data_IF_861444131079
#
_entry.id   IF_861444131079
#
_cell.length_a   1.000
_cell.length_b   1.000
_cell.length_c   1.000
_cell.angle_alpha   90.00
_cell.angle_beta   90.00
_cell.angle_gamma   90.00
#
_symmetry.space_group_name_H-M   'P 1'
#
loop_
_entity.id
_entity.type
_entity.pdbx_description
1 polymer ?
#
# COMPACT_ATOMS: atom_id res chain seq x y z
N UNK A 1 38.65 22.50 -53.03
CA UNK A 1 37.38 22.77 -52.36
C UNK A 1 36.79 21.55 -52.45
N UNK A 2 37.12 20.75 -51.46
CA UNK A 2 35.99 19.46 -51.57
C UNK A 2 35.64 19.40 -50.34
N UNK A 3 34.21 18.97 -49.75
CA UNK A 3 33.76 19.30 -48.31
C UNK A 3 33.17 18.23 -48.48
N UNK A 4 33.32 17.41 -46.94
CA UNK A 4 33.07 15.99 -46.73
C UNK A 4 31.99 16.34 -45.96
N UNK A 5 30.79 15.97 -46.71
CA UNK A 5 29.54 15.88 -45.59
C UNK A 5 29.71 14.64 -44.43
N UNK A 6 29.79 14.94 -43.23
CA UNK A 6 29.36 14.20 -42.43
C UNK A 6 27.53 13.74 -42.68
N UNK A 7 27.14 12.55 -42.44
CA UNK A 7 26.04 12.16 -42.08
C UNK A 7 26.05 12.07 -40.53
N UNK A 8 24.70 12.27 -40.08
CA UNK A 8 24.86 11.39 -38.46
C UNK A 8 24.34 10.49 -38.42
N UNK A 9 24.97 9.28 -38.14
CA UNK A 9 24.75 8.11 -37.40
C UNK A 9 23.50 7.91 -36.47
N UNK A 10 22.29 7.86 -36.92
CA UNK A 10 21.05 7.87 -36.16
C UNK A 10 21.13 6.49 -35.22
N UNK A 11 21.52 6.88 -33.96
CA UNK A 11 21.39 5.51 -32.91
C UNK A 11 19.99 5.24 -32.79
N UNK A 12 19.81 3.95 -33.65
CA UNK A 12 18.61 2.91 -33.26
C UNK A 12 18.46 2.42 -32.13
N UNK A 13 18.19 3.18 -30.78
CA UNK A 13 17.95 2.26 -29.55
C UNK A 13 16.94 1.28 -29.93
N UNK A 14 17.58 -0.08 -29.72
CA UNK A 14 16.74 -1.48 -30.09
C UNK A 14 15.95 -1.82 -28.69
N UNK A 15 14.40 -0.80 -28.60
CA UNK A 15 13.34 -1.23 -28.12
C UNK A 15 13.30 -3.14 -27.90
N UNK A 16 13.73 -3.46 -26.66
CA UNK A 16 13.41 -4.62 -26.41
C UNK A 16 11.61 -4.41 -26.26
N UNK A 17 11.06 -5.17 -26.92
CA UNK A 17 9.61 -5.68 -26.71
C UNK A 17 10.05 -7.09 -25.61
N UNK A 18 9.45 -6.66 -24.46
CA UNK A 18 9.35 -7.58 -23.34
C UNK A 18 7.97 -7.75 -23.70
N UNK A 19 7.60 -8.92 -23.48
CA UNK A 19 6.17 -9.83 -23.97
C UNK A 19 5.72 -9.96 -22.61
N UNK A 20 5.10 -9.16 -22.08
CA UNK A 20 4.48 -9.10 -20.71
C UNK A 20 4.18 -10.80 -20.58
N UNK A 21 4.13 -11.45 -19.05
CA UNK A 21 3.38 -12.47 -18.65
C UNK A 21 2.54 -12.10 -18.55
N UNK A 22 1.30 -11.50 -18.12
CA UNK A 22 0.25 -10.98 -18.07
C UNK A 22 -0.46 -9.90 -18.82
N UNK A 23 -1.39 -9.84 -19.60
CA UNK A 23 -2.15 -8.42 -19.11
C UNK A 23 -3.63 -8.67 -18.99
N UNK A 24 -3.79 -8.37 -18.37
CA UNK A 24 -5.09 -8.24 -17.40
C UNK A 24 -6.33 -6.59 -17.45
N UNK A 25 -7.19 -7.25 -18.38
CA UNK A 25 -8.41 -5.60 -18.22
C UNK A 25 -9.16 -5.96 -17.30
N UNK A 26 -9.60 -5.37 -16.21
CA UNK A 26 -10.85 -5.56 -15.37
C UNK A 26 -11.68 -4.81 -15.95
N UNK A 27 -12.91 -5.41 -15.78
CA UNK A 27 -14.20 -5.31 -15.82
C UNK A 27 -14.81 -4.54 -15.30
N UNK A 28 -15.33 -3.52 -15.96
CA UNK A 28 -15.56 -2.18 -14.47
C UNK A 28 -17.15 -2.90 -14.31
N UNK A 29 -17.79 -3.53 -14.76
CA UNK A 29 -19.37 -3.86 -14.40
C UNK A 29 -18.48 -4.85 -13.51
N UNK A 30 -19.46 -4.70 -12.11
CA UNK A 30 -19.66 -6.31 -11.17
C UNK A 30 -19.90 -7.28 -11.71
N UNK A 31 -19.78 -8.48 -11.47
CA UNK A 31 -20.30 -9.45 -12.25
C UNK A 31 -21.39 -10.42 -10.97
N UNK A 32 -22.63 -11.20 -11.81
CA UNK A 32 -23.81 -11.88 -10.67
C UNK A 32 -22.87 -13.52 -10.83
N UNK A 33 -21.70 -14.02 -11.15
CA UNK A 33 -21.26 -15.33 -10.74
C UNK A 33 -20.23 -15.16 -9.49
N UNK A 34 -19.78 -16.23 -8.98
CA UNK A 34 -19.25 -17.17 -8.04
C UNK A 34 -17.54 -16.23 -8.97
N UNK A 35 -16.93 -15.36 -8.10
CA UNK A 35 -15.24 -14.93 -8.17
C UNK A 35 -14.62 -15.83 -7.72
N UNK A 36 -13.67 -16.46 -8.61
CA UNK A 36 -12.06 -17.31 -8.15
C UNK A 36 -11.00 -16.04 -7.68
N UNK A 37 -10.62 -16.58 -6.04
CA UNK A 37 -9.82 -15.62 -5.78
C UNK A 37 -8.48 -16.58 -5.05
N UNK A 38 -7.74 -15.97 -5.69
CA UNK A 38 -6.23 -16.26 -5.52
C UNK A 38 -5.10 -16.16 -4.18
N UNK A 39 -4.52 -16.82 -3.82
CA UNK A 39 -3.68 -16.49 -2.03
C UNK A 39 -2.36 -16.86 -2.30
N UNK A 40 -1.97 -17.62 -3.67
CA UNK A 40 -0.78 -18.82 -3.81
C UNK A 40 -0.33 -17.77 -4.72
N UNK A 41 0.81 -17.62 -4.79
CA UNK A 41 0.96 -16.71 -6.48
C UNK A 41 1.82 -17.69 -6.97
N UNK A 42 2.23 -17.89 -8.10
CA UNK A 42 2.74 -18.73 -8.84
C UNK A 42 4.44 -18.75 -8.89
N UNK A 43 4.69 -17.55 -8.10
CA UNK A 43 6.27 -17.19 -7.62
C UNK A 43 6.22 -15.90 -6.99
N UNK A 44 7.22 -15.63 -6.61
CA UNK A 44 7.77 -14.39 -5.65
C UNK A 44 8.35 -13.59 -6.74
N UNK A 45 8.07 -13.55 -8.44
CA UNK A 45 8.58 -12.29 -8.69
C UNK A 45 7.57 -11.26 -8.32
N UNK A 46 7.99 -9.76 -8.81
CA UNK A 46 7.16 -9.02 -8.77
C UNK A 46 5.70 -8.68 -9.33
N UNK A 47 5.31 -9.22 -10.70
CA UNK A 47 4.88 -9.58 -11.51
C UNK A 47 3.38 -10.53 -10.92
N UNK A 48 4.16 -11.52 -9.58
CA UNK A 48 2.68 -12.09 -9.31
C UNK A 48 2.55 -12.00 -8.13
N UNK A 49 3.59 -11.11 -7.47
CA UNK A 49 2.94 -10.69 -6.49
C UNK A 49 1.73 -9.63 -6.44
N UNK A 50 2.13 -9.04 -7.47
CA UNK A 50 1.10 -7.86 -7.84
C UNK A 50 0.27 -7.68 -8.22
N UNK A 51 -0.16 -9.13 -9.40
CA UNK A 51 -1.18 -9.51 -10.29
C UNK A 51 -2.66 -9.66 -9.53
N UNK A 52 -3.61 -9.13 -10.19
CA UNK A 52 -5.18 -9.38 -9.84
C UNK A 52 -5.21 -10.38 -9.57
N UNK A 53 -6.21 -10.57 -8.01
CA UNK A 53 -6.19 -11.68 -7.11
C UNK A 53 -7.17 -12.20 -7.43
N UNK A 54 -8.20 -11.29 -7.93
CA UNK A 54 -9.83 -11.87 -8.17
C UNK A 54 -9.65 -12.13 -10.23
N UNK A 55 -10.46 -13.29 -9.98
CA UNK A 55 -10.18 -13.60 -11.38
C UNK A 55 -11.25 -12.12 -12.38
N UNK A 56 -12.60 -12.01 -11.87
CA UNK A 56 -13.35 -10.60 -11.66
C UNK A 56 -14.06 -10.32 -10.26
N UNK A 57 -14.52 -8.89 -10.61
CA UNK A 57 -14.97 -8.33 -9.49
C UNK A 57 -17.02 -8.42 -9.42
N UNK A 58 -17.58 -9.14 -8.06
CA UNK A 58 -18.57 -9.10 -8.05
C UNK A 58 -18.79 -8.31 -6.87
N UNK A 59 -20.39 -8.26 -6.21
CA UNK A 59 -20.57 -7.48 -5.24
C UNK A 59 -19.63 -7.96 -3.89
N UNK A 60 -18.94 -8.80 -3.63
CA UNK A 60 -18.43 -9.68 -2.14
C UNK A 60 -17.46 -9.55 -1.87
N UNK A 61 -16.48 -9.43 -3.53
CA UNK A 61 -14.76 -9.54 -3.21
C UNK A 61 -14.64 -8.20 -3.36
N UNK A 62 -13.17 -7.62 -2.56
CA UNK A 62 -12.45 -6.58 -3.26
C UNK A 62 -10.95 -6.72 -3.25
N UNK A 63 -10.69 -5.74 -3.98
CA UNK A 63 -8.78 -5.99 -4.11
C UNK A 63 -8.48 -4.21 -4.36
N UNK A 64 -7.38 -3.76 -4.08
CA UNK A 64 -6.88 -2.67 -3.91
C UNK A 64 -4.98 -2.89 -4.24
N UNK A 65 -4.96 -1.61 -4.93
CA UNK A 65 -3.21 -1.11 -4.77
C UNK A 65 -3.18 0.09 -3.85
N UNK A 66 -2.28 0.07 -3.01
CA UNK A 66 -2.47 1.07 -2.06
C UNK A 66 -0.94 1.33 -2.58
N UNK A 67 -0.23 2.84 -2.36
CA UNK A 67 0.47 3.80 -2.70
C UNK A 67 0.39 4.71 -1.31
N UNK A 68 1.95 5.11 -0.50
CA UNK A 68 2.02 5.96 0.31
C UNK A 68 3.28 6.55 0.22
N UNK A 69 3.22 8.03 0.87
CA UNK A 69 4.79 8.45 0.80
C UNK A 69 4.48 9.63 1.93
N UNK A 70 5.39 9.66 3.39
CA UNK A 70 5.25 10.68 4.27
C UNK A 70 6.77 11.22 4.24
N UNK A 71 6.66 12.50 4.42
CA UNK A 71 8.05 13.47 4.46
C UNK A 71 8.50 13.24 5.73
N UNK A 72 10.06 12.92 5.95
CA UNK A 72 11.55 12.93 6.69
C UNK A 72 11.27 13.93 7.31
N UNK A 73 10.88 15.06 7.16
CA UNK A 73 11.15 16.38 7.61
C UNK A 73 10.08 17.04 8.03
N UNK A 74 8.71 16.67 7.81
CA UNK A 74 7.52 17.07 7.97
C UNK A 74 6.52 16.04 8.25
N UNK A 75 6.65 15.96 9.22
CA UNK A 75 5.63 14.43 9.42
C UNK A 75 3.93 14.73 9.28
N UNK A 76 3.63 15.95 8.92
CA UNK A 76 2.59 16.55 8.48
C UNK A 76 2.13 15.70 7.04
N UNK A 77 3.00 16.37 6.40
CA UNK A 77 2.81 16.48 4.87
C UNK A 77 2.99 14.77 4.04
N UNK A 78 1.95 14.42 3.83
CA UNK A 78 2.44 13.19 3.08
C UNK A 78 1.44 12.70 1.69
N UNK A 79 1.14 11.84 0.62
CA UNK A 79 0.92 11.07 -0.19
C UNK A 79 -0.18 9.68 -0.01
N UNK A 80 -0.89 9.44 0.13
CA UNK A 80 -2.01 8.23 -0.10
C UNK A 80 -2.52 7.94 -1.56
N UNK A 81 -2.48 6.91 -2.44
CA UNK A 81 -2.67 6.64 -3.38
C UNK A 81 -3.73 5.31 -3.42
N UNK A 82 -4.72 5.23 -3.76
CA UNK A 82 -5.57 4.04 -3.76
C UNK A 82 -6.14 3.41 -4.88
N UNK A 83 -5.89 2.54 -5.87
CA UNK A 83 -6.38 1.87 -6.98
C UNK A 83 -7.22 0.85 -6.86
N UNK A 84 -8.44 0.57 -6.58
CA UNK A 84 -9.75 -0.36 -6.27
C UNK A 84 -10.47 -0.82 -7.15
N UNK A 85 -10.62 -2.33 -7.07
CA UNK A 85 -11.45 -2.62 -7.64
C UNK A 85 -12.80 -4.12 -6.76
N UNK A 86 -13.85 -2.84 -6.53
CA UNK A 86 -14.56 -3.42 -5.43
C UNK A 86 -16.02 -2.62 -5.80
N UNK A 87 -16.31 -3.50 -4.61
CA UNK A 87 -18.01 -2.41 -4.87
C UNK A 87 -18.33 -1.71 -3.19
N UNK A 88 -19.84 -0.91 -2.84
CA UNK A 88 -19.69 -0.30 -1.35
C UNK A 88 -20.30 -1.68 -0.91
N UNK A 89 -20.47 -2.62 -1.42
CA UNK A 89 -21.34 -3.85 -0.47
C UNK A 89 -19.88 -4.84 0.14
N UNK A 90 -18.96 -4.49 -0.86
CA UNK A 90 -17.83 -5.23 -0.13
C UNK A 90 -16.43 -5.23 0.57
N UNK A 91 -16.71 -3.56 0.21
CA UNK A 91 -15.96 -2.92 1.12
C UNK A 91 -16.08 -1.56 1.57
N UNK A 92 -15.76 -1.30 2.91
CA UNK A 92 -17.03 0.00 3.71
C UNK A 92 -16.48 1.52 3.12
N UNK A 93 -15.50 1.61 2.72
CA UNK A 93 -14.65 2.79 2.40
C UNK A 93 -14.76 3.48 0.92
N UNK A 94 -16.08 2.37 0.17
CA UNK A 94 -16.35 3.16 -1.28
C UNK A 94 -16.99 3.75 -1.32
N UNK A 95 -17.69 4.66 -2.30
CA UNK A 95 -18.75 5.46 -1.94
C UNK A 95 -19.76 4.74 -2.89
N UNK A 96 -21.19 4.94 -1.85
CA UNK A 96 -22.42 3.85 -2.44
C UNK A 96 -22.54 4.22 -3.54
N UNK A 97 -23.01 3.93 -4.59
CA UNK A 97 -24.25 3.89 -6.00
C UNK A 97 -23.13 4.28 -6.95
N UNK A 98 -21.69 3.61 -6.58
CA UNK A 98 -20.98 3.64 -7.94
C UNK A 98 -21.15 2.95 -8.79
N UNK A 99 -21.29 2.77 -10.23
CA UNK A 99 -22.02 2.65 -11.66
C UNK A 99 -20.47 1.63 -12.01
N UNK A 100 -19.30 1.36 -11.18
CA UNK A 100 -17.76 1.18 -11.52
C UNK A 100 -17.48 0.31 -10.60
N UNK A 101 -17.10 -0.34 -10.86
CA UNK A 101 -15.91 -1.61 -9.63
C UNK A 101 -15.18 -0.60 -9.51
N UNK A 102 -14.52 0.17 -10.31
CA UNK A 102 -13.05 0.59 -10.63
C UNK A 102 -12.78 2.30 -9.78
N UNK A 103 -12.21 2.38 -8.96
CA UNK A 103 -12.22 3.86 -7.79
C UNK A 103 -10.90 4.03 -8.07
N UNK A 104 -10.47 5.39 -8.38
CA UNK A 104 -9.25 5.50 -7.93
C UNK A 104 -9.22 6.58 -6.98
N UNK A 105 -8.79 6.84 -5.32
CA UNK A 105 -8.57 7.40 -4.51
C UNK A 105 -7.43 8.38 -4.45
N UNK A 106 -7.41 9.27 -3.55
CA UNK A 106 -5.95 10.06 -3.38
C UNK A 106 -6.07 11.11 -1.91
N UNK A 107 -5.30 11.10 -0.91
CA UNK A 107 -5.35 11.41 -0.10
C UNK A 107 -4.22 12.49 -0.13
N UNK A 108 -4.00 13.43 -0.05
CA UNK A 108 -3.03 14.78 -0.05
C UNK A 108 -3.15 15.89 1.37
N UNK A 109 -2.02 15.25 1.88
CA UNK A 109 -1.48 16.21 3.51
C UNK A 109 -0.98 17.44 3.15
N UNK A 110 -0.91 18.35 3.49
CA UNK A 110 -0.39 19.49 3.38
C UNK A 110 0.75 19.74 4.24
N UNK A 111 1.83 20.92 4.05
CA UNK A 111 2.97 20.42 5.30
C UNK A 111 2.32 21.53 6.69
N UNK A 112 0.96 22.30 6.64
CA UNK A 112 -0.17 22.55 7.62
C UNK A 112 -0.72 21.94 8.35
N UNK A 113 -0.79 20.57 7.98
CA UNK A 113 -1.88 19.48 8.18
C UNK A 113 -3.40 19.49 7.40
N UNK A 114 -3.64 20.34 6.98
CA UNK A 114 -4.67 20.51 5.93
C UNK A 114 -4.99 19.07 4.70
N UNK A 115 -5.73 18.37 4.83
CA UNK A 115 -6.07 17.00 3.95
C UNK A 115 -6.76 17.12 2.85
N UNK A 116 -6.67 17.22 1.64
CA UNK A 116 -7.41 17.30 0.25
C UNK A 116 -7.74 16.01 0.63
N UNK A 117 -8.89 15.22 -0.05
CA UNK A 117 -9.08 13.73 -0.59
C UNK A 117 -10.19 13.74 -1.70
N UNK A 118 -9.89 13.36 -2.58
CA UNK A 118 -10.58 13.31 -4.06
C UNK A 118 -10.79 11.59 -3.99
N UNK A 119 -11.81 11.18 -5.10
CA UNK A 119 -11.84 10.15 -5.93
C UNK A 119 -12.47 10.50 -7.19
N UNK A 120 -12.70 9.73 -7.86
CA UNK A 120 -12.80 9.17 -9.07
C UNK A 120 -13.23 8.00 -10.16
N UNK A 121 -14.50 7.60 -10.51
CA UNK A 121 -14.26 6.68 -11.30
C UNK A 121 -13.63 6.81 -12.87
N UNK A 122 -12.22 6.11 -12.91
CA UNK A 122 -11.83 5.48 -14.02
C UNK A 122 -12.22 5.45 -15.70
N UNK A 123 -11.81 5.23 -16.59
CA UNK A 123 -12.92 4.82 -17.83
C UNK A 123 -12.59 3.35 -17.92
N UNK A 124 -11.50 2.73 -17.70
CA UNK A 124 -11.24 1.10 -17.91
C UNK A 124 -9.78 1.40 -16.54
N UNK A 125 -9.69 -0.18 -16.46
CA UNK A 125 -8.38 -0.56 -15.78
C UNK A 125 -7.64 -1.19 -16.62
N UNK A 126 -6.28 -1.71 -16.38
CA UNK A 126 -5.41 -3.33 -16.83
C UNK A 126 -4.37 -3.30 -15.56
N UNK A 127 -3.54 -4.36 -15.49
CA UNK A 127 -2.90 -4.72 -14.76
C UNK A 127 -2.03 -5.67 -15.97
N UNK A 128 -0.50 -5.32 -16.11
CA UNK A 128 0.37 -6.36 -16.19
C UNK A 128 1.37 -6.34 -15.82
N UNK A 129 2.27 -7.66 -16.04
CA UNK A 129 3.49 -7.77 -15.04
C UNK A 129 4.61 -8.77 -16.52
N UNK A 130 5.60 -9.05 -15.98
CA UNK A 130 6.42 -9.84 -16.63
C UNK A 130 7.66 -10.32 -15.49
N UNK A 131 7.76 -10.97 -14.79
CA UNK A 131 8.79 -11.26 -13.66
C UNK A 131 8.99 -10.25 -12.92
N UNK A 132 10.37 -9.60 -12.51
CA UNK A 132 9.93 -8.58 -12.04
C UNK A 132 9.75 -6.72 -12.12
N UNK A 133 9.23 -6.97 -13.03
CA UNK A 133 8.30 -5.76 -13.63
C UNK A 133 6.79 -5.83 -13.27
N UNK A 134 5.93 -4.53 -13.27
CA UNK A 134 4.38 -4.86 -12.65
C UNK A 134 4.19 -3.33 -13.11
N UNK A 135 3.00 -3.23 -13.93
CA UNK A 135 2.64 -2.04 -14.00
C UNK A 135 0.70 -2.03 -13.39
N UNK A 136 0.53 -1.06 -13.76
CA UNK A 136 -0.96 -0.97 -13.78
C UNK A 136 -1.70 0.88 -14.20
N UNK A 137 -2.70 0.92 -14.76
CA UNK A 137 -3.14 2.02 -15.19
C UNK A 137 -4.63 1.83 -15.03
N UNK A 138 -5.17 2.61 -14.53
CA UNK A 138 -6.35 3.31 -13.81
C UNK A 138 -6.54 4.59 -14.97
N UNK A 139 -7.57 4.16 -16.57
CA UNK A 139 -7.28 5.11 -17.20
C UNK A 139 -7.90 6.44 -17.23
N UNK A 140 -7.43 7.30 -17.81
CA UNK A 140 -7.63 8.96 -17.23
C UNK A 140 -7.47 9.53 -15.63
N UNK A 141 -6.65 8.38 -15.04
CA UNK A 141 -7.13 8.83 -13.29
C UNK A 141 -5.19 8.47 -12.36
N UNK A 142 -4.89 7.49 -13.07
CA UNK A 142 -3.61 7.46 -12.66
C UNK A 142 -2.80 5.98 -13.13
N UNK A 143 -1.97 5.51 -12.07
CA UNK A 143 -1.49 4.22 -12.21
C UNK A 143 0.02 3.56 -11.91
N UNK A 144 0.73 3.12 -11.72
CA UNK A 144 1.59 2.74 -11.78
C UNK A 144 3.01 1.90 -12.31
N UNK A 145 4.34 1.91 -12.10
CA UNK A 145 4.91 1.28 -13.24
C UNK A 145 6.08 0.93 -11.82
N UNK A 146 6.63 -0.25 -11.61
CA UNK A 146 7.35 -1.20 -10.72
C UNK A 146 8.26 -2.02 -11.12
N UNK A 147 9.52 -1.79 -11.05
CA UNK A 147 10.66 -2.99 -10.95
C UNK A 147 11.75 -2.97 -9.81
N UNK A 148 12.45 -4.18 -10.08
CA UNK A 148 13.37 -4.08 -8.68
C UNK A 148 13.89 -2.62 -8.55
N UNK A 149 14.82 -1.53 -9.57
CA UNK A 149 15.39 -0.80 -9.19
C UNK A 149 14.52 0.29 -8.71
N UNK A 150 13.27 0.45 -8.54
CA UNK A 150 12.03 1.22 -8.00
C UNK A 150 11.24 1.39 -8.60
N UNK A 151 9.86 2.16 -8.19
CA UNK A 151 8.45 2.02 -8.56
C UNK A 151 8.55 3.84 -9.13
N UNK A 152 7.11 4.17 -9.55
CA UNK A 152 6.82 5.14 -9.74
C UNK A 152 5.23 5.33 -10.06
N UNK A 153 4.66 5.84 -9.39
CA UNK A 153 3.03 6.15 -8.99
C UNK A 153 2.56 7.33 -9.12
N UNK A 154 1.04 7.36 -9.99
CA UNK A 154 1.20 9.17 -10.52
C UNK A 154 -0.81 9.05 -9.91
N UNK A 155 -0.85 10.29 -10.19
CA UNK A 155 -2.43 10.51 -10.01
C UNK A 155 -2.84 11.85 -11.01
N UNK A 156 -4.19 11.82 -11.44
CA UNK A 156 -4.32 13.43 -12.04
C UNK A 156 -5.31 12.96 -13.15
N UNK A 157 -6.84 14.04 -13.06
CA UNK A 157 -7.05 13.64 -13.72
C UNK A 157 -8.03 15.48 -13.88
N UNK A 158 -8.59 15.41 -15.46
CA UNK A 158 -9.15 17.06 -15.56
C UNK A 158 -10.35 17.70 -14.41
N UNK A 159 -10.05 18.81 -14.03
CA UNK A 159 -11.18 18.98 -13.20
C UNK A 159 -10.38 18.53 -11.73
N UNK A 160 -9.26 17.50 -11.71
CA UNK A 160 -8.95 17.20 -10.39
C UNK A 160 -8.07 18.74 -9.42
N UNK A 161 -8.33 18.09 -8.01
CA UNK A 161 -7.63 19.14 -7.19
C UNK A 161 -6.27 18.69 -6.82
N UNK A 162 -5.78 17.44 -6.96
CA UNK A 162 -4.53 16.85 -7.18
C UNK A 162 -4.02 15.91 -8.14
N UNK A 163 -2.84 16.26 -8.40
CA UNK A 163 -2.46 15.80 -9.54
C UNK A 163 -0.36 16.04 -9.24
N UNK A 164 0.22 14.50 -10.16
CA UNK A 164 1.60 14.28 -9.61
C UNK A 164 1.78 13.16 -9.40
N UNK A 165 3.22 12.78 -8.96
CA UNK A 165 3.45 11.27 -8.79
C UNK A 165 4.05 12.01 -7.61
N UNK A 166 4.59 10.28 -7.06
CA UNK A 166 5.81 9.62 -6.42
C UNK A 166 6.78 9.00 -7.21
N UNK A 167 7.95 8.71 -6.52
CA UNK A 167 9.25 7.99 -6.82
C UNK A 167 9.78 7.30 -5.71
N UNK A 168 9.86 5.67 -5.58
CA UNK A 168 10.15 4.67 -4.84
C UNK A 168 11.65 4.19 -5.28
N UNK A 169 12.63 4.83 -4.44
CA UNK A 169 14.18 4.09 -4.73
C UNK A 169 14.33 3.58 -3.28
N UNK A 170 15.59 2.72 -3.51
CA UNK A 170 16.21 1.88 -2.34
C UNK A 170 15.57 1.20 -1.51
N UNK A 171 14.32 0.42 -2.22
CA UNK A 171 13.58 -0.74 -1.55
C UNK A 171 14.02 -1.60 -1.13
N UNK A 172 13.10 -1.39 0.18
CA UNK A 172 13.46 -3.09 0.95
C UNK A 172 12.85 -4.23 0.43
N UNK A 173 13.14 -5.50 0.78
CA UNK A 173 12.71 -6.57 0.15
C UNK A 173 11.04 -6.51 0.47
N UNK A 174 10.25 -7.23 -0.40
CA UNK A 174 8.84 -7.20 0.05
C UNK A 174 8.75 -8.30 0.99
N UNK A 175 7.66 -8.43 2.01
CA UNK A 175 7.07 -8.59 2.79
C UNK A 175 5.74 -9.34 2.58
N UNK A 176 6.07 -10.89 2.21
CA UNK A 176 5.10 -11.56 2.45
C UNK A 176 4.40 -12.28 3.94
N UNK A 177 3.36 -12.42 4.28
CA UNK A 177 2.44 -12.83 5.22
C UNK A 177 3.48 -13.61 6.82
N UNK A 178 4.10 -14.59 6.31
CA UNK A 178 4.36 -15.55 7.01
C UNK A 178 6.10 -15.79 6.45
N UNK A 179 6.56 -15.08 5.96
CA UNK A 179 7.85 -15.11 5.51
C UNK A 179 9.20 -14.33 6.79
N UNK A 180 10.07 -15.19 6.75
CA UNK A 180 11.30 -14.92 7.67
C UNK A 180 12.50 -14.71 7.12
N UNK A 181 12.81 -14.22 7.43
CA UNK A 181 14.71 -13.62 6.64
C UNK A 181 15.34 -14.80 5.93
N UNK A 182 14.99 -16.17 7.04
CA UNK A 182 15.53 -17.66 6.56
C UNK A 182 14.47 -17.90 5.35
N UNK A 183 13.26 -18.20 5.16
CA UNK A 183 12.00 -18.91 4.79
C UNK A 183 11.21 -17.96 3.86
N UNK A 184 11.29 -17.88 2.77
CA UNK A 184 9.54 -17.12 2.00
C UNK A 184 8.73 -18.36 2.26
N UNK A 185 7.53 -17.93 2.54
CA UNK A 185 6.20 -18.50 2.38
C UNK A 185 5.54 -18.20 1.54
N UNK A 186 4.92 -18.26 0.79
CA UNK A 186 4.08 -17.83 -0.47
C UNK A 186 2.82 -18.00 -0.42
N UNK A 187 2.26 -18.31 0.35
CA UNK A 187 1.10 -18.15 1.28
C UNK A 187 0.99 -16.50 1.47
N UNK A 188 0.22 -16.26 0.65
CA UNK A 188 -0.35 -14.25 0.70
C UNK A 188 -1.58 -14.56 1.60
N UNK A 189 -2.23 -15.18 2.00
CA UNK A 189 -3.00 -15.28 2.82
C UNK A 189 -3.10 -14.92 4.54
N UNK A 190 -3.61 -13.57 5.13
CA UNK A 190 -3.17 -13.45 6.31
C UNK A 190 -4.13 -14.16 7.29
N UNK A 191 -5.48 -14.52 6.87
CA UNK A 191 -6.03 -15.62 7.83
C UNK A 191 -7.05 -16.17 6.35
N UNK A 192 -8.52 -16.53 6.95
CA UNK A 192 -9.31 -16.92 6.03
C UNK A 192 -9.88 -15.91 5.69
N UNK A 193 -9.71 -15.96 3.95
CA UNK A 193 -10.58 -15.01 2.89
C UNK A 193 -10.18 -13.79 2.97
N UNK A 194 -9.12 -13.74 3.53
CA UNK A 194 -8.06 -12.26 3.62
C UNK A 194 -6.42 -12.33 2.70
N UNK A 195 -6.41 -11.48 2.01
CA UNK A 195 -4.82 -11.64 1.34
C UNK A 195 -4.39 -10.42 1.32
N UNK A 196 -2.87 -10.51 1.76
CA UNK A 196 -1.91 -9.11 1.64
C UNK A 196 -0.48 -9.16 1.47
N UNK A 197 0.31 -8.29 0.68
CA UNK A 197 1.39 -8.12 0.57
C UNK A 197 1.99 -7.33 0.13
N UNK A 198 2.95 -6.61 1.05
CA UNK A 198 3.84 -5.46 0.72
C UNK A 198 4.52 -5.69 0.05
N UNK A 199 4.87 -4.94 -1.36
CA UNK A 199 5.73 -4.54 -2.52
C UNK A 199 6.83 -4.00 -1.93
N UNK A 200 6.79 -2.64 -1.52
CA UNK A 200 7.46 -1.78 -1.25
C UNK A 200 6.98 -1.51 0.47
N UNK A 201 7.65 -2.37 1.63
CA UNK A 201 7.35 -2.28 3.08
C UNK A 201 8.42 -0.63 3.62
N UNK A 202 9.24 -0.38 2.85
CA UNK A 202 10.22 0.75 3.24
C UNK A 202 10.85 0.74 1.64
N UNK A 203 11.33 2.63 1.56
CA UNK A 203 11.80 2.65 0.25
C UNK A 203 12.27 4.82 0.75
N UNK A 204 13.04 5.23 -0.14
CA UNK A 204 13.06 6.57 -0.25
C UNK A 204 12.14 7.22 -1.22
N UNK A 205 11.27 7.71 -0.77
CA UNK A 205 10.40 8.46 -1.65
C UNK A 205 10.87 9.67 -1.77
N UNK A 206 10.28 10.21 -3.28
CA UNK A 206 10.27 11.58 -4.03
C UNK A 206 9.27 11.91 -4.08
N UNK A 207 8.42 12.85 -3.73
CA UNK A 207 6.91 13.26 -3.86
C UNK A 207 6.88 14.91 -4.55
N UNK A 208 6.50 14.76 -5.63
CA UNK A 208 6.53 16.00 -6.12
C UNK A 208 4.55 15.85 -6.74
N UNK A 209 3.81 17.15 -6.56
CA UNK A 209 2.93 16.97 -6.56
C UNK A 209 1.60 18.60 -6.66
N UNK A 210 1.04 18.92 -6.98
CA UNK A 210 -0.09 19.94 -7.34
C UNK A 210 -1.44 19.68 -6.56
N UNK A 211 -1.17 20.26 -5.40
CA UNK A 211 -2.92 20.59 -4.08
C UNK A 211 -3.55 21.87 -4.65
N UNK A 212 -4.43 21.91 -4.84
CA UNK A 212 -5.17 23.28 -5.44
C UNK A 212 -4.09 23.92 -6.16
N UNK A 213 -3.88 23.82 -7.09
CA UNK A 213 -2.66 24.71 -7.77
C UNK A 213 -1.38 25.11 -7.38
N UNK A 214 -0.91 24.57 -5.80
CA UNK A 214 0.22 24.79 -4.96
C UNK A 214 0.85 23.44 -5.16
N UNK A 215 2.53 24.16 -5.17
CA UNK A 215 3.31 22.98 -5.31
C UNK A 215 3.73 22.49 -3.48
N UNK A 216 3.48 20.67 -3.80
CA UNK A 216 3.73 20.10 -2.41
C UNK A 216 4.75 19.08 -2.95
N UNK A 217 6.17 19.86 -2.55
CA UNK A 217 7.31 18.72 -3.08
C UNK A 217 8.20 18.18 -1.46
N UNK A 218 8.43 17.03 -1.28
CA UNK A 218 9.45 16.23 -0.30
C UNK A 218 10.22 15.01 -0.45
N UNK A 219 11.07 14.82 0.29
CA UNK A 219 11.60 13.64 0.16
C UNK A 219 11.11 13.12 1.56
N UNK A 220 11.09 11.44 1.72
CA UNK A 220 10.69 10.75 2.69
C UNK A 220 10.51 9.45 2.29
N UNK A 221 9.56 8.74 3.39
CA UNK A 221 9.70 7.38 3.18
C UNK A 221 8.22 6.59 2.42
N UNK A 222 8.54 5.79 1.68
CA UNK A 222 7.22 5.22 1.05
C UNK A 222 7.27 3.74 1.36
N UNK A 223 5.59 3.45 0.58
CA UNK A 223 4.87 2.18 1.35
C UNK A 223 4.48 1.98 0.28
N UNK A 224 4.11 0.59 0.06
CA UNK A 224 3.41 -0.21 -1.04
C UNK A 224 2.89 -1.32 -1.13
N UNK A 225 1.51 -1.67 -0.85
CA UNK A 225 0.99 -2.82 -0.62
C UNK A 225 -0.29 -3.58 -1.47
N UNK A 226 -1.12 -3.91 -1.22
CA UNK A 226 -2.08 -5.03 -1.94
C UNK A 226 -2.65 -5.97 -0.96
N UNK A 227 -4.07 -5.88 -1.39
CA UNK A 227 -4.81 -6.37 -0.28
C UNK A 227 -6.40 -6.86 -0.75
N UNK A 228 -6.66 -7.95 -0.60
CA UNK A 228 -8.24 -8.46 -0.87
C UNK A 228 -8.75 -9.40 -0.63
N UNK A 229 -9.67 -9.73 -0.97
CA UNK A 229 -10.82 -10.83 -0.10
C UNK A 229 -11.65 -11.27 -0.89
N UNK A 230 -12.18 -12.57 -0.44
CA UNK A 230 -13.61 -13.53 -1.11
C UNK A 230 -14.48 -13.08 -0.39
N UNK A 231 -14.77 -12.05 0.70
CA UNK A 231 -15.90 -11.92 1.02
C UNK A 231 -15.57 -10.54 1.61
N UNK A 232 -17.15 -9.53 2.07
CA UNK A 232 -17.12 -8.49 2.69
C UNK A 232 -15.49 -8.38 3.27
N UNK A 233 -15.67 -7.06 3.63
CA UNK A 233 -14.32 -6.87 4.43
C UNK A 233 -14.77 -6.85 5.79
N UNK A 234 -15.69 -5.99 5.79
CA UNK A 234 -16.77 -5.72 7.18
C UNK A 234 -17.45 -7.52 7.72
N UNK A 235 -17.22 -7.75 6.65
CA UNK A 235 -17.74 -8.97 7.34
C UNK A 235 -16.62 -10.34 7.65
N UNK A 236 -15.14 -9.99 7.13
CA UNK A 236 -14.15 -10.65 7.30
C UNK A 236 -13.42 -10.18 8.70
N UNK A 237 -13.26 -8.31 9.42
CA UNK A 237 -12.17 -7.67 9.96
C UNK A 237 -13.60 -7.51 10.76
N UNK A 238 -13.16 -7.63 12.52
CA UNK A 238 -13.73 -6.95 13.21
C UNK A 238 -12.97 -5.68 13.84
N UNK A 239 -11.47 -5.99 13.87
CA UNK A 239 -10.59 -4.91 13.92
C UNK A 239 -9.19 -5.67 12.86
N UNK A 240 -8.60 -4.21 12.83
CA UNK A 240 -7.54 -4.25 12.17
C UNK A 240 -6.85 -2.88 12.88
N UNK A 241 -5.40 -3.25 13.07
CA UNK A 241 -4.52 -2.34 12.89
C UNK A 241 -3.50 -2.54 12.13
N UNK A 242 -3.05 -1.63 11.43
CA UNK A 242 -1.80 -1.49 10.61
C UNK A 242 -1.04 -0.62 10.37
N UNK A 243 0.19 -0.28 9.85
CA UNK A 243 1.04 0.88 9.87
C UNK A 243 2.68 0.42 9.25
N UNK A 244 3.37 1.63 8.64
CA UNK A 244 4.49 1.34 8.65
C UNK A 244 5.18 2.95 9.82
N UNK A 245 6.62 2.34 9.93
CA UNK A 245 7.35 3.55 10.39
C UNK A 245 8.74 2.95 9.75
N UNK A 246 9.74 4.79 9.87
CA UNK A 246 10.90 4.60 9.41
C UNK A 246 11.31 5.99 10.37
N UNK A 247 12.52 4.77 11.05
CA UNK A 247 13.02 5.56 12.36
C UNK A 247 14.92 5.32 12.24
N UNK A 248 15.52 6.09 11.97
CA UNK A 248 17.39 6.34 12.24
C UNK A 248 17.22 5.37 10.99
N UNK A 249 18.21 3.89 10.94
CA UNK A 249 18.19 3.04 10.31
C UNK A 249 16.63 1.92 9.88
N UNK A 250 16.51 1.99 10.53
CA UNK A 250 14.65 0.77 10.59
C UNK A 250 13.88 1.46 10.14
N UNK A 251 12.96 0.51 9.41
CA UNK A 251 11.78 -0.05 9.02
C UNK A 251 10.82 -0.61 9.52
N UNK A 252 9.91 -0.48 10.10
CA UNK A 252 8.84 -1.72 10.78
C UNK A 252 7.84 -1.43 9.91
N UNK A 253 7.03 -2.61 9.61
CA UNK A 253 5.80 -2.77 9.19
C UNK A 253 4.78 -3.49 9.78
N UNK A 254 3.65 -3.44 10.71
CA UNK A 254 2.65 -4.25 11.32
C UNK A 254 1.34 -4.59 10.48
N UNK A 255 1.09 -5.63 10.68
CA UNK A 255 -0.85 -5.72 10.62
C UNK A 255 -0.62 -6.55 11.77
N UNK A 256 -1.65 -6.44 11.94
CA UNK A 256 -2.70 -7.27 12.88
C UNK A 256 -4.51 -7.46 13.09
N UNK A 257 -5.26 -8.37 12.37
CA UNK A 257 -6.26 -7.97 12.16
C UNK A 257 -6.90 -9.27 13.48
N UNK A 258 -8.48 -8.96 13.91
CA UNK A 258 -9.37 -9.60 14.84
C UNK A 258 -10.37 -10.17 14.09
N UNK A 259 -10.51 -12.01 13.39
CA UNK A 259 -11.70 -12.15 12.61
C UNK A 259 -13.26 -12.05 13.28
N UNK A 260 -13.89 -11.82 12.34
CA UNK A 260 -15.36 -11.44 13.15
C UNK A 260 -15.92 -12.62 13.44
N UNK A 261 -15.90 -13.75 13.26
CA UNK A 261 -16.21 -15.16 12.99
C UNK A 261 -16.71 -15.65 11.98
N UNK A 262 -16.16 -16.73 11.33
CA UNK A 262 -16.45 -17.20 10.01
C UNK A 262 -15.92 -18.40 9.27
N UNK A 263 -14.93 -19.19 10.04
CA UNK A 263 -13.90 -20.27 9.77
C UNK A 263 -14.17 -21.23 10.79
N UNK A 264 -14.02 -22.91 11.35
CA UNK A 264 -14.37 -24.04 11.40
C UNK A 264 -14.61 -23.43 12.61
N UNK A 265 -14.03 -22.71 13.38
CA UNK A 265 -13.81 -22.91 15.17
C UNK A 265 -13.99 -21.55 15.89
N UNK A 266 -14.66 -20.83 14.93
CA UNK A 266 -15.00 -19.37 16.20
C UNK A 266 -13.94 -18.75 16.31
N UNK A 267 -12.60 -18.78 16.27
CA UNK A 267 -11.38 -18.35 16.81
C UNK A 267 -11.20 -16.50 16.13
N UNK A 268 -11.54 -16.18 17.07
CA UNK A 268 -11.14 -14.12 16.97
C UNK A 268 -9.84 -14.39 17.88
N UNK A 269 -8.79 -15.02 17.72
CA UNK A 269 -7.08 -14.78 18.07
C UNK A 269 -6.79 -13.52 16.82
N UNK A 270 -6.52 -12.72 17.53
CA UNK A 270 -5.87 -11.45 16.61
C UNK A 270 -4.11 -12.49 15.58
N UNK A 271 -4.70 -12.47 14.39
CA UNK A 271 -3.64 -12.71 13.11
C UNK A 271 -2.54 -11.69 13.22
N UNK A 272 -1.19 -12.00 13.24
CA UNK A 272 -0.29 -10.89 12.73
C UNK A 272 0.62 -11.15 11.99
N UNK A 273 1.13 -9.92 11.34
CA UNK A 273 2.22 -10.33 10.47
C UNK A 273 2.77 -8.98 10.38
N UNK A 274 4.34 -9.37 10.81
CA UNK A 274 5.70 -8.15 11.27
C UNK A 274 6.38 -8.01 10.22
N UNK A 275 7.42 -7.03 10.15
CA UNK A 275 8.66 -6.76 10.14
C UNK A 275 9.38 -5.70 10.33
N UNK A 276 11.26 -6.38 10.40
CA UNK A 276 11.75 -5.03 10.81
C UNK A 276 13.14 -5.27 9.71
N UNK A 277 13.16 -4.07 9.53
CA UNK A 277 14.64 -4.14 8.19
C UNK A 277 15.31 -3.27 8.81
N UNK A 278 16.42 -3.63 8.87
CA UNK A 278 17.59 -2.38 9.01
C UNK A 278 18.71 -2.15 7.74
N UNK A 279 19.05 -0.94 7.24
CA UNK A 279 19.56 -0.85 6.23
C UNK A 279 19.18 -1.69 5.18
N UNK A 280 18.00 -1.53 4.91
CA UNK A 280 17.18 -2.18 3.65
C UNK A 280 17.26 -3.80 3.58
N UNK A 281 17.97 -4.02 4.72
CA UNK A 281 18.06 -5.43 4.99
C UNK A 281 17.12 -6.62 6.13
N UNK A 282 15.97 -7.43 5.91
CA UNK A 282 14.92 -7.76 6.55
C UNK A 282 16.30 -8.71 8.04
N UNK A 283 15.47 -8.49 9.43
CA UNK A 283 16.32 -9.03 10.55
C UNK A 283 15.76 -9.74 11.25
N UNK A 284 14.39 -9.22 11.24
CA UNK A 284 13.11 -9.78 11.90
C UNK A 284 11.43 -9.61 10.95
N UNK A 285 11.04 -11.08 10.72
CA UNK A 285 9.34 -10.97 9.92
C UNK A 285 8.83 -12.30 10.09
N UNK A 286 7.31 -12.41 10.38
CA UNK A 286 6.92 -13.77 10.62
C UNK A 286 5.19 -13.16 10.90
N UNK A 287 4.74 -14.30 11.02
CA UNK A 287 3.26 -14.11 11.23
C UNK A 287 3.18 -15.12 12.38
N UNK A 288 3.78 -15.13 13.78
CA UNK A 288 3.81 -15.93 14.66
C UNK A 288 2.75 -14.69 15.56
N UNK A 289 1.89 -15.16 16.58
CA UNK A 289 1.54 -14.43 17.28
C UNK A 289 2.30 -13.51 18.27
N UNK A 290 2.96 -14.19 18.82
CA UNK A 290 4.06 -13.74 19.78
C UNK A 290 5.48 -12.72 19.24
N UNK A 291 5.32 -12.63 17.72
CA UNK A 291 6.31 -11.76 17.42
C UNK A 291 6.13 -10.60 17.73
N UNK A 292 4.97 -10.07 17.40
CA UNK A 292 4.40 -8.61 17.92
C UNK A 292 3.39 -7.84 18.95
N UNK A 293 3.20 -7.31 19.57
CA UNK A 293 2.22 -6.65 20.73
C UNK A 293 1.98 -5.99 19.81
N UNK A 294 1.03 -5.09 19.53
CA UNK A 294 0.53 -3.62 19.08
C UNK A 294 -0.62 -3.49 20.25
N UNK A 295 -0.40 -1.99 21.05
CA UNK A 295 -1.44 -1.28 21.64
C UNK A 295 -1.75 -0.81 21.39
N UNK A 296 -3.07 -0.20 20.69
CA UNK A 296 -4.09 1.07 20.37
C UNK A 296 -4.48 1.98 21.86
N UNK A 297 -3.93 3.37 20.93
CA UNK A 297 -4.37 4.25 22.19
C UNK A 297 -5.38 5.75 21.32
N UNK A 298 -6.60 5.58 21.90
CA UNK A 298 -7.57 6.34 21.11
C UNK A 298 -8.13 7.05 22.36
N UNK A 299 -8.19 8.38 21.73
CA UNK A 299 -9.49 9.45 22.75
C UNK A 299 -10.16 9.70 21.25
N UNK A 300 -10.95 10.41 21.53
CA UNK A 300 -11.89 11.33 20.96
C UNK A 300 -11.22 12.46 19.91
N UNK A 301 -10.04 12.73 19.83
CA UNK A 301 -9.54 13.52 19.31
C UNK A 301 -7.63 13.30 19.38
N UNK A 302 -7.22 12.14 19.42
CA UNK A 302 -5.99 11.31 19.22
C UNK A 302 -6.05 9.96 18.55
N UNK A 303 -5.12 9.76 17.94
CA UNK A 303 -4.54 8.21 17.93
C UNK A 303 -3.40 7.57 18.33
N UNK A 304 -2.92 6.84 18.63
CA UNK A 304 -1.70 6.22 18.76
C UNK A 304 -1.55 4.74 18.62
N UNK A 305 -0.48 4.02 18.55
CA UNK A 305 -0.18 2.53 19.14
C UNK A 305 1.12 2.71 19.51
N UNK A 306 1.29 1.66 20.27
CA UNK A 306 2.75 1.46 21.04
C UNK A 306 2.69 0.20 20.14
N UNK A 307 4.00 -0.35 19.94
CA UNK A 307 4.67 -0.92 18.98
C UNK A 307 6.09 -2.36 19.91
N UNK A 308 5.86 -3.79 19.89
CA UNK A 308 6.62 -4.34 21.01
C UNK A 308 7.31 -5.54 19.86
N UNK A 309 8.52 -5.92 19.73
CA UNK A 309 8.90 -7.16 19.00
C UNK A 309 10.46 -7.54 19.97
N UNK A 310 10.86 -8.39 19.78
CA UNK A 310 11.74 -8.58 20.69
C UNK A 310 13.26 -7.75 19.93
N UNK A 311 13.73 -7.15 21.30
CA UNK A 311 14.49 -5.56 20.79
C UNK A 311 14.12 -4.64 20.46
N UNK A 312 12.50 -4.03 20.51
CA UNK A 312 11.63 -3.45 19.85
C UNK A 312 10.82 -2.86 20.53
N UNK A 313 11.09 -1.44 20.81
CA UNK A 313 9.64 -0.71 21.36
C UNK A 313 9.91 0.55 21.11
N UNK A 314 8.61 0.68 20.30
CA UNK A 314 8.05 1.94 19.70
C UNK A 314 6.90 2.42 20.03
N UNK A 315 6.63 4.15 20.55
CA UNK A 315 5.61 4.34 20.83
C UNK A 315 5.27 5.40 19.55
N UNK A 316 4.20 5.29 18.74
CA UNK A 316 3.88 5.88 17.65
C UNK A 316 2.44 6.85 18.04
N UNK A 317 2.74 8.55 17.77
CA UNK A 317 1.60 9.25 17.94
C UNK A 317 1.38 10.14 17.03
N UNK A 318 -0.52 9.72 17.11
CA UNK A 318 -0.50 10.22 15.36
C UNK A 318 -0.45 12.31 15.62
N UNK A 319 0.02 12.40 14.40
CA UNK A 319 0.32 13.78 14.33
C UNK A 319 -0.86 14.86 13.52
N UNK A 320 -1.82 14.18 12.59
CA UNK A 320 -2.68 14.77 11.84
C UNK A 320 -3.42 13.26 11.41
N UNK A 321 -5.07 13.68 11.32
CA UNK A 321 -5.46 12.87 10.69
C UNK A 321 -5.66 13.01 8.93
N UNK A 322 -5.62 11.40 8.91
CA UNK A 322 -4.88 11.69 6.89
C UNK A 322 -6.69 11.02 6.44
N UNK A 323 -6.96 10.60 7.02
CA UNK A 323 -8.81 9.80 6.53
C UNK A 323 -9.83 9.35 7.60
N UNK A 324 -10.94 9.40 7.76
CA UNK A 324 -11.33 8.74 8.66
C UNK A 324 -12.99 9.08 9.03
N UNK A 325 -13.65 8.48 9.83
CA UNK A 325 -15.27 8.50 9.94
C UNK A 325 -15.41 8.78 11.09
N UNK A 326 -14.41 9.09 12.11
CA UNK A 326 -14.05 9.44 13.78
C UNK A 326 -14.94 8.54 14.84
N UNK A 327 -15.08 6.88 14.01
CA UNK A 327 -15.40 5.93 14.62
C UNK A 327 -14.96 4.86 14.28
N UNK A 328 -15.22 3.78 13.09
CA UNK A 328 -15.16 2.62 12.85
C UNK A 328 -13.67 2.41 11.44
N UNK A 329 -13.38 4.10 10.84
CA UNK A 329 -12.05 4.07 10.21
C UNK A 329 -11.08 5.22 10.34
N UNK A 330 -9.73 5.02 10.80
CA UNK A 330 -8.95 6.25 11.16
C UNK A 330 -7.83 5.80 10.24
N UNK A 331 -7.48 6.64 9.58
CA UNK A 331 -5.54 6.93 9.17
C UNK A 331 -5.22 8.07 9.43
N UNK A 332 -3.41 8.66 10.51
CA UNK A 332 -2.91 9.13 10.85
C UNK A 332 -1.69 9.33 10.29
N UNK A 333 -0.84 10.16 10.02
CA UNK A 333 0.48 10.41 10.35
C UNK A 333 0.98 10.65 11.78
N UNK A 334 1.95 10.31 11.86
CA UNK A 334 2.37 10.54 13.17
C UNK A 334 4.26 10.38 13.07
N UNK A 335 4.66 11.03 14.49
CA UNK A 335 5.80 10.42 15.01
C UNK A 335 6.35 9.35 16.09
N UNK A 336 7.13 8.95 15.60
CA UNK A 336 7.63 7.40 16.30
C UNK A 336 9.09 7.99 17.18
N UNK A 337 8.99 7.56 18.50
CA UNK A 337 10.35 7.27 19.28
C UNK A 337 10.26 6.31 19.96
N UNK A 338 11.30 5.45 20.58
CA UNK A 338 11.68 4.38 21.21
C UNK A 338 12.77 3.94 21.40
N UNK A 339 13.54 2.69 21.51
CA UNK A 339 14.47 1.88 21.48
C UNK A 339 14.11 0.98 20.44
N UNK A 340 15.37 0.39 19.51
CA UNK A 340 15.34 -0.60 18.47
C UNK A 340 16.85 -1.22 18.76
N UNK A 341 17.29 -2.57 18.97
CA UNK A 341 18.39 -2.90 19.00
C UNK A 341 19.42 -2.68 20.69
N UNK A 342 18.53 -2.36 21.58
CA UNK A 342 18.85 -1.22 22.29
C UNK A 342 19.55 0.15 22.08
N UNK A 343 19.39 0.93 21.18
CA UNK A 343 19.67 2.13 20.58
C UNK A 343 18.27 2.82 20.47
N UNK A 344 18.49 4.20 21.64
CA UNK A 344 17.25 5.29 21.90
C UNK A 344 17.32 5.60 20.53
N UNK A 345 15.61 6.01 20.05
CA UNK A 345 15.59 6.90 18.36
C UNK A 345 14.43 7.51 19.03
N UNK A 346 14.67 8.79 18.13
CA UNK A 346 13.44 9.58 18.24
C UNK A 346 13.58 10.22 16.97
N UNK A 347 12.70 10.97 16.59
CA UNK A 347 12.10 11.88 15.43
C UNK A 347 11.61 11.15 13.83
N UNK A 348 11.83 9.97 14.20
CA UNK A 348 10.89 8.89 13.01
C UNK A 348 9.73 9.55 12.86
N UNK A 349 9.03 8.55 12.02
CA UNK A 349 8.12 9.19 10.98
C UNK A 349 6.80 7.65 10.51
N UNK A 350 5.66 7.92 10.52
CA UNK A 350 4.57 6.92 10.35
C UNK A 350 3.70 7.05 9.59
N UNK A 351 3.12 6.11 9.16
CA UNK A 351 1.62 6.04 8.45
C UNK A 351 0.30 5.42 9.52
N UNK A 352 -0.34 5.02 9.35
CA UNK A 352 -0.84 4.09 10.36
C UNK A 352 -2.25 3.97 10.38
N UNK A 353 -3.24 3.32 10.36
CA UNK A 353 -4.42 2.80 10.44
C UNK A 353 -5.18 1.77 11.06
N UNK A 354 -6.73 2.13 11.60
CA UNK A 354 -7.38 1.31 12.00
C UNK A 354 -8.99 0.94 11.84
N UNK A 355 -9.47 -0.09 11.30
CA UNK A 355 -10.84 -0.13 11.54
C UNK A 355 -11.27 -1.16 13.09
N UNK A 356 -12.69 -0.64 12.72
CA UNK A 356 -13.04 -1.22 14.12
C UNK A 356 -14.37 -1.40 13.68
N UNK A 357 -15.20 -2.35 13.27
CA UNK A 357 -16.17 -2.86 12.46
C UNK A 357 -17.82 -3.30 13.05
#
# INVERSE_FOLDING_TARGET
>A
MHSLLLLPTLLLTAITLTTAQYLKDINPIAVDYPVYVDFVPDSTHLADLESPKLSEVNTTVFEWWYFDAISSTNPNASIVLTFFTTTATAFPAVPQNLSSVLLTYVWATLPNGTTVSQNIVPIDASVMGDRDVSSGGWEGTGGWAGRESGYEAWVGWEGGRVTGRMVFRDLAPPLLPCSTPQQTNRALGLGEGLGWVSMVPDSHAMVDLVVDGEKVQFMGFGYHDKNWGNRPFQNTVKSWSWGHVHIGQYALVWLQYTPREGGDNNNTTPIVSAYLARDGKVVQSGCRNSLINIYENMTASSYGVDVEMDGVVLMIRGRVEVAGDGKNYFRWNGVVSGTVEGQKLDGGVAVFEGFRL
#
